data_IF_622357138912
#
_entry.id   IF_622357138912
#
_cell.length_a   1.000
_cell.length_b   1.000
_cell.length_c   1.000
_cell.angle_alpha   90.00
_cell.angle_beta   90.00
_cell.angle_gamma   90.00
#
_symmetry.space_group_name_H-M   'P 1'
#
loop_
_entity.id
_entity.type
_entity.pdbx_description
1 polymer ?
#
# COMPACT_ATOMS: atom_id res chain seq x y z
N UNK A 1 4.08 30.54 -7.06
CA UNK A 1 2.56 29.74 -8.05
C UNK A 1 2.84 28.39 -7.79
N UNK A 2 1.91 27.69 -7.51
CA UNK A 2 2.00 26.22 -7.22
C UNK A 2 1.53 26.03 -8.83
N UNK A 3 2.89 25.03 -8.53
CA UNK A 3 2.69 24.05 -10.17
C UNK A 3 1.92 23.36 -10.38
N UNK A 4 0.63 23.45 -10.92
CA UNK A 4 -0.12 22.47 -11.51
C UNK A 4 0.49 21.07 -11.82
N UNK A 5 0.61 19.81 -10.58
CA UNK A 5 0.78 18.87 -10.96
C UNK A 5 -0.07 18.09 -11.75
N UNK A 6 0.91 17.66 -13.01
CA UNK A 6 -0.38 17.15 -14.05
C UNK A 6 -1.07 15.69 -12.63
N UNK A 7 -2.46 15.30 -13.25
CA UNK A 7 -2.59 14.12 -12.48
C UNK A 7 -2.04 12.61 -12.73
N UNK A 8 -1.39 12.60 -13.66
CA UNK A 8 0.07 11.31 -14.25
C UNK A 8 0.87 11.46 -13.34
N UNK A 9 1.60 12.35 -13.10
CA UNK A 9 2.48 13.09 -11.89
C UNK A 9 2.37 13.01 -10.85
N UNK A 10 1.33 12.53 -9.99
CA UNK A 10 0.77 12.29 -9.12
C UNK A 10 0.48 11.28 -8.51
N UNK A 11 -0.08 9.90 -9.73
CA UNK A 11 0.17 8.70 -9.40
C UNK A 11 1.33 8.04 -9.46
N UNK A 12 2.43 8.56 -10.02
CA UNK A 12 3.55 7.88 -10.08
C UNK A 12 4.39 8.36 -9.01
N UNK A 13 4.19 9.38 -8.02
CA UNK A 13 4.23 9.61 -7.05
C UNK A 13 3.97 8.94 -6.10
N UNK A 14 2.51 8.33 -6.08
CA UNK A 14 2.04 7.74 -5.12
C UNK A 14 2.83 6.10 -5.21
N UNK A 15 2.81 5.48 -6.64
CA UNK A 15 3.23 4.35 -6.77
C UNK A 15 4.45 3.96 -6.25
N UNK A 16 5.98 5.11 -6.64
CA UNK A 16 7.17 4.88 -6.42
C UNK A 16 7.94 6.08 -5.21
N UNK A 17 7.16 6.97 -4.66
CA UNK A 17 7.83 7.44 -3.70
C UNK A 17 8.66 8.49 -4.58
N UNK A 18 8.52 8.66 -5.84
CA UNK A 18 9.96 9.39 -6.93
C UNK A 18 9.26 10.23 -7.43
N UNK A 19 9.56 11.91 -7.98
CA UNK A 19 9.16 12.56 -9.32
C UNK A 19 9.76 12.19 -10.31
N UNK A 20 9.40 11.80 -11.75
CA UNK A 20 9.58 12.25 -13.17
C UNK A 20 11.17 12.83 -13.14
N UNK A 21 11.08 14.39 -12.71
CA UNK A 21 11.73 15.44 -13.30
C UNK A 21 12.86 15.46 -11.74
N UNK A 22 13.77 14.82 -11.64
CA UNK A 22 14.62 15.17 -10.33
C UNK A 22 15.60 16.07 -11.01
N UNK A 23 15.52 17.49 -10.67
CA UNK A 23 16.25 18.54 -10.84
C UNK A 23 18.33 18.12 -10.72
N UNK A 24 18.40 16.78 -9.68
CA UNK A 24 19.57 16.88 -9.39
C UNK A 24 20.00 15.42 -10.53
N UNK A 25 18.88 14.69 -11.28
CA UNK A 25 19.42 13.88 -12.17
C UNK A 25 19.57 14.61 -13.48
N UNK A 26 18.84 15.86 -13.98
CA UNK A 26 18.91 16.22 -14.89
C UNK A 26 20.18 17.38 -14.92
N UNK A 27 20.85 17.57 -13.75
CA UNK A 27 22.00 18.25 -13.54
C UNK A 27 23.40 17.67 -13.66
N UNK A 28 23.19 15.78 -13.82
CA UNK A 28 24.23 14.90 -14.27
C UNK A 28 24.31 14.82 -15.21
N UNK A 29 23.40 14.37 -15.88
CA UNK A 29 23.03 14.67 -17.51
C UNK A 29 23.56 15.66 -18.47
N UNK A 30 23.19 16.82 -17.95
CA UNK A 30 24.25 18.38 -18.12
C UNK A 30 25.15 18.13 -17.68
N UNK A 31 26.08 17.36 -16.83
CA UNK A 31 27.34 17.47 -16.58
C UNK A 31 28.02 16.15 -17.70
N UNK A 32 27.76 15.31 -17.74
CA UNK A 32 28.07 14.55 -18.44
C UNK A 32 28.19 14.74 -20.22
N UNK A 33 27.04 15.67 -20.39
CA UNK A 33 26.99 16.28 -21.70
C UNK A 33 28.40 17.14 -22.04
N UNK A 34 28.29 18.05 -20.86
CA UNK A 34 29.08 19.67 -20.76
C UNK A 34 30.61 19.64 -20.27
N UNK A 35 30.74 18.60 -19.61
CA UNK A 35 32.20 17.74 -18.71
C UNK A 35 32.41 19.72 -17.57
N UNK A 36 31.22 19.91 -17.91
CA UNK A 36 31.79 21.33 -16.37
C UNK A 36 30.37 21.44 -15.90
N UNK A 37 30.42 21.83 -14.36
CA UNK A 37 29.86 22.26 -13.89
C UNK A 37 28.71 23.48 -14.36
N UNK A 38 29.67 24.29 -14.11
CA UNK A 38 29.47 25.70 -14.44
C UNK A 38 28.62 25.99 -15.89
N UNK A 39 29.07 24.96 -16.57
CA UNK A 39 28.32 25.15 -17.96
C UNK A 39 26.85 24.07 -18.03
N UNK A 40 26.84 22.97 -16.94
CA UNK A 40 25.81 22.46 -16.27
C UNK A 40 24.52 23.36 -15.92
N UNK A 41 25.04 24.28 -14.79
CA UNK A 41 24.19 24.88 -14.15
C UNK A 41 23.57 25.99 -14.99
N UNK A 42 24.37 26.70 -15.64
CA UNK A 42 23.87 27.64 -17.08
C UNK A 42 22.52 27.20 -17.76
N UNK A 43 22.82 25.77 -18.32
CA UNK A 43 21.92 25.13 -19.17
C UNK A 43 20.52 24.65 -18.40
N UNK A 44 20.69 24.87 -16.99
CA UNK A 44 19.43 24.11 -16.32
C UNK A 44 18.77 25.73 -15.66
N UNK A 45 19.68 26.97 -16.29
CA UNK A 45 18.81 28.32 -15.75
C UNK A 45 19.41 28.28 -13.67
N UNK A 46 19.93 27.85 -13.50
CA UNK A 46 20.34 27.67 -11.77
C UNK A 46 21.86 28.25 -11.77
N UNK A 47 21.79 29.17 -10.73
CA UNK A 47 22.77 29.29 -10.13
C UNK A 47 23.99 28.43 -10.08
N UNK A 48 25.63 28.44 -10.02
CA UNK A 48 26.49 27.58 -10.10
C UNK A 48 26.54 26.96 -8.45
N UNK A 49 26.31 28.00 -7.22
CA UNK A 49 26.81 27.45 -5.96
C UNK A 49 25.14 26.56 -5.88
N UNK A 50 24.04 26.82 -6.17
CA UNK A 50 22.84 25.73 -6.30
C UNK A 50 23.05 24.43 -6.95
N UNK A 51 23.60 24.37 -8.34
CA UNK A 51 24.32 23.06 -8.65
C UNK A 51 25.22 22.42 -7.93
N UNK A 52 26.24 23.29 -7.57
CA UNK A 52 27.22 22.51 -6.57
C UNK A 52 26.87 21.84 -5.31
N UNK A 53 26.01 22.32 -4.75
CA UNK A 53 25.33 21.64 -3.32
C UNK A 53 24.42 20.27 -3.42
N UNK A 54 23.90 20.47 -4.52
CA UNK A 54 23.31 19.42 -5.28
C UNK A 54 23.98 18.57 -4.97
N UNK A 55 25.43 18.48 -6.05
CA UNK A 55 26.10 17.71 -6.14
C UNK A 55 26.54 17.04 -5.06
N UNK A 56 27.38 18.09 -4.08
CA UNK A 56 28.03 17.47 -2.82
C UNK A 56 26.87 16.58 -2.18
N UNK A 57 25.35 17.00 -2.18
CA UNK A 57 24.48 16.34 -0.79
C UNK A 57 24.17 15.05 -1.87
N UNK A 58 24.80 14.89 -3.13
CA UNK A 58 24.44 13.50 -4.04
C UNK A 58 25.55 12.56 -3.56
N UNK A 59 27.03 13.29 -3.44
CA UNK A 59 28.22 12.80 -3.31
C UNK A 59 27.74 11.93 -2.25
N UNK A 60 27.40 12.41 -0.97
CA UNK A 60 27.88 11.98 0.30
C UNK A 60 26.73 11.06 0.50
N UNK A 61 25.63 10.74 -0.56
CA UNK A 61 24.84 9.84 -0.56
C UNK A 61 25.26 8.75 -1.01
N UNK A 62 26.68 8.32 -1.23
CA UNK A 62 26.82 7.48 -2.44
C UNK A 62 28.28 6.76 -2.16
N UNK A 63 28.63 5.30 -1.53
CA UNK A 63 29.32 4.67 -1.60
C UNK A 63 31.05 5.46 -2.05
N UNK A 64 30.69 5.96 -3.61
CA UNK A 64 31.98 6.10 -4.15
C UNK A 64 32.10 7.58 -4.88
N UNK A 65 33.08 8.52 -4.55
CA UNK A 65 33.06 9.93 -5.16
C UNK A 65 32.52 9.74 -6.90
N UNK A 66 31.41 10.77 -7.09
CA UNK A 66 30.93 11.32 -7.95
C UNK A 66 31.68 11.87 -8.99
N UNK A 67 32.40 12.48 -8.71
CA UNK A 67 33.47 13.44 -9.75
C UNK A 67 34.84 13.29 -9.78
N UNK A 68 35.41 13.14 -10.58
CA UNK A 68 36.69 13.31 -10.55
C UNK A 68 37.36 15.12 -10.88
N UNK A 69 38.37 15.32 -10.63
CA UNK A 69 38.57 16.60 -10.66
C UNK A 69 40.09 16.04 -12.10
N UNK A 70 39.25 17.25 -13.40
CA UNK A 70 40.39 16.88 -14.79
C UNK A 70 41.76 18.36 -14.76
N UNK A 71 42.92 17.55 -14.40
CA UNK A 71 43.81 18.92 -14.54
C UNK A 71 43.83 19.63 -15.29
N UNK A 72 43.47 20.80 -14.90
CA UNK A 72 43.70 21.69 -16.63
C UNK A 72 44.16 23.26 -15.96
N UNK A 73 44.74 23.62 -16.96
CA UNK A 73 45.53 25.03 -16.85
C UNK A 73 44.76 25.79 -16.77
N UNK A 74 45.19 27.16 -17.53
CA UNK A 74 44.92 28.38 -17.35
C UNK A 74 43.41 29.03 -17.23
N UNK A 75 42.61 27.99 -17.94
CA UNK A 75 40.96 27.57 -17.70
C UNK A 75 40.09 27.47 -16.51
N UNK A 76 40.68 26.57 -15.66
CA UNK A 76 40.29 26.00 -14.32
C UNK A 76 39.61 24.29 -15.01
N UNK A 77 40.22 23.99 -13.79
CA UNK A 77 40.00 22.26 -13.55
C UNK A 77 38.47 21.90 -13.92
N UNK A 78 38.00 20.86 -14.80
CA UNK A 78 36.23 20.77 -14.84
C UNK A 78 36.61 19.60 -13.73
N UNK A 79 35.30 19.56 -13.38
CA UNK A 79 34.87 18.19 -13.13
C UNK A 79 33.94 17.22 -13.71
N UNK A 80 34.61 16.31 -13.83
CA UNK A 80 34.19 15.13 -14.18
C UNK A 80 33.27 14.10 -14.06
N UNK A 81 32.16 13.43 -14.24
CA UNK A 81 31.93 11.99 -13.94
C UNK A 81 32.70 11.21 -13.91
N UNK A 82 32.79 10.16 -12.50
CA UNK A 82 33.99 9.36 -12.38
C UNK A 82 33.53 7.98 -13.13
N UNK A 83 33.54 6.57 -13.33
CA UNK A 83 33.44 6.00 -13.98
C UNK A 83 32.01 4.98 -13.22
N UNK A 84 31.98 5.29 -12.21
CA UNK A 84 31.05 5.25 -11.59
C UNK A 84 29.76 6.06 -11.30
N UNK A 85 30.23 7.16 -11.38
CA UNK A 85 28.92 7.90 -11.48
C UNK A 85 28.48 8.07 -12.83
N UNK A 86 29.31 7.70 -14.26
CA UNK A 86 28.67 7.41 -15.23
C UNK A 86 27.90 5.98 -15.29
N UNK A 87 28.35 4.88 -14.58
CA UNK A 87 27.24 3.62 -14.62
C UNK A 87 26.42 3.69 -14.17
N UNK A 88 26.08 4.87 -12.66
CA UNK A 88 25.16 4.99 -12.33
C UNK A 88 24.34 5.85 -12.54
N UNK A 89 24.52 6.97 -13.86
CA UNK A 89 23.52 7.52 -14.70
C UNK A 89 23.26 6.79 -15.84
N UNK A 90 23.92 5.67 -16.45
CA UNK A 90 23.48 4.69 -16.98
C UNK A 90 22.38 3.26 -16.67
N UNK A 91 22.46 3.46 -15.67
CA UNK A 91 21.48 2.93 -14.83
C UNK A 91 20.23 3.50 -14.72
N UNK A 92 20.47 4.94 -14.14
CA UNK A 92 19.15 5.93 -13.87
C UNK A 92 18.60 6.11 -15.65
N UNK A 93 19.44 6.11 -16.33
CA UNK A 93 18.94 6.18 -17.67
C UNK A 93 17.81 5.05 -18.25
N UNK A 94 18.57 3.54 -17.79
CA UNK A 94 17.80 2.28 -18.29
C UNK A 94 16.56 2.48 -17.33
N UNK A 95 16.27 2.87 -16.02
CA UNK A 95 15.33 2.89 -15.02
C UNK A 95 14.07 3.68 -15.67
N UNK A 96 15.08 4.96 -16.15
CA UNK A 96 13.64 5.80 -16.44
C UNK A 96 13.43 5.58 -18.21
N UNK A 97 13.75 5.06 -18.79
CA UNK A 97 13.05 4.46 -20.08
C UNK A 97 12.13 3.09 -19.95
N UNK A 98 12.24 2.15 -19.09
CA UNK A 98 11.41 1.38 -18.50
C UNK A 98 10.67 1.86 -18.04
N UNK A 99 10.45 2.99 -17.04
CA UNK A 99 9.24 3.86 -16.40
C UNK A 99 8.55 4.05 -17.66
N UNK A 100 9.11 4.93 -18.65
CA UNK A 100 8.41 6.01 -19.68
C UNK A 100 7.66 5.00 -20.16
N UNK A 101 7.97 3.53 -20.31
CA UNK A 101 6.83 2.76 -21.43
C UNK A 101 5.93 1.79 -20.77
N UNK A 102 6.49 2.15 -19.15
CA UNK A 102 5.22 1.69 -18.00
C UNK A 102 4.14 2.75 -17.95
N UNK A 103 4.49 3.69 -18.19
CA UNK A 103 3.17 5.14 -18.30
C UNK A 103 2.75 5.00 -19.55
N UNK A 104 3.61 4.58 -20.45
CA UNK A 104 2.32 4.81 -21.74
C UNK A 104 1.41 3.25 -21.64
N UNK A 105 1.97 2.47 -21.19
CA UNK A 105 1.14 1.11 -20.88
C UNK A 105 -0.31 2.21 -20.07
N UNK A 106 0.25 2.58 -18.86
CA UNK A 106 -0.71 3.27 -18.08
C UNK A 106 -1.21 4.24 -18.26
N UNK A 107 -0.99 4.59 -19.85
CA UNK A 107 -1.57 5.89 -19.88
C UNK A 107 -2.93 5.63 -20.38
N UNK A 108 -3.11 5.17 -21.21
CA UNK A 108 -4.27 4.16 -22.23
C UNK A 108 -6.04 3.83 -20.58
N UNK A 109 -5.18 3.65 -19.82
CA UNK A 109 -5.76 3.19 -18.05
C UNK A 109 -5.06 3.50 -16.62
N UNK A 110 -4.98 4.38 -16.88
CA UNK A 110 -4.48 5.03 -15.85
C UNK A 110 -5.03 4.73 -14.33
N UNK A 111 -6.19 4.29 -14.30
CA UNK A 111 -6.91 3.95 -13.13
C UNK A 111 -6.96 2.12 -12.66
N UNK A 112 -6.58 1.19 -14.03
CA UNK A 112 -6.51 -0.03 -13.66
C UNK A 112 -5.24 -0.37 -13.45
N UNK A 113 -4.25 0.68 -13.80
CA UNK A 113 -2.61 0.20 -13.67
C UNK A 113 -2.59 0.60 -11.84
N UNK A 114 -3.40 1.54 -11.18
CA UNK A 114 -3.14 1.50 -10.23
C UNK A 114 -4.05 0.57 -9.40
N UNK A 115 -4.80 0.58 -9.98
CA UNK A 115 -6.06 -0.79 -9.34
C UNK A 115 -5.04 -2.10 -9.16
N UNK A 116 -4.16 -2.56 -10.56
CA UNK A 116 -3.20 -3.56 -10.18
C UNK A 116 -2.61 -3.67 -9.33
N UNK A 117 -1.60 -2.58 -9.42
CA UNK A 117 -0.63 -2.08 -8.69
C UNK A 117 -0.99 -2.39 -7.01
N UNK A 118 -2.35 -1.71 -6.44
CA UNK A 118 -2.75 -1.96 -5.69
C UNK A 118 -3.28 -3.69 -5.02
N UNK A 119 -3.60 -4.00 -6.09
CA UNK A 119 -4.17 -5.50 -5.94
C UNK A 119 -2.54 -6.40 -5.60
N UNK A 120 -1.26 -6.22 -6.62
CA UNK A 120 -0.31 -6.94 -6.09
C UNK A 120 0.41 -6.90 -5.08
N UNK A 121 0.04 -5.56 -4.45
CA UNK A 121 0.85 -4.77 -2.82
C UNK A 121 -0.09 -5.87 -1.97
N UNK A 122 -1.60 -5.76 -1.95
CA UNK A 122 -2.36 -6.35 -1.29
C UNK A 122 -1.97 -8.37 -1.17
N UNK A 123 -1.57 -8.84 -2.25
CA UNK A 123 -1.07 -10.19 -2.38
C UNK A 123 -0.04 -10.82 -1.72
N UNK A 124 1.44 -9.32 -1.91
CA UNK A 124 2.45 -9.35 -0.92
C UNK A 124 2.33 -9.00 0.60
N UNK A 125 0.76 -8.90 0.92
CA UNK A 125 1.04 -8.98 2.40
C UNK A 125 1.49 -10.34 3.15
N UNK A 126 2.06 -10.08 4.32
CA UNK A 126 1.94 -11.15 5.42
C UNK A 126 1.31 -10.74 6.46
N UNK A 127 0.19 -11.73 6.66
CA UNK A 127 -0.74 -11.46 8.02
C UNK A 127 -0.87 -12.84 8.75
N UNK A 128 -0.85 -12.86 10.38
CA UNK A 128 -1.47 -14.08 10.82
C UNK A 128 -2.58 -14.23 10.84
N UNK A 129 -3.26 -13.51 10.53
CA UNK A 129 -4.93 -13.35 10.17
C UNK A 129 -5.05 -13.81 9.04
N UNK A 130 -6.11 -14.91 9.41
CA UNK A 130 -6.75 -15.80 8.29
C UNK A 130 -7.89 -14.74 7.47
N UNK A 131 -8.47 -13.98 8.24
CA UNK A 131 -10.03 -13.17 7.65
C UNK A 131 -9.35 -11.61 7.54
N UNK A 132 -8.96 -11.55 5.48
CA UNK A 132 -8.78 -10.08 5.40
C UNK A 132 -9.94 -9.82 3.94
N UNK A 133 -10.49 -8.94 4.31
CA UNK A 133 -12.06 -8.70 3.19
C UNK A 133 -11.31 -7.14 3.07
N UNK A 134 -11.31 -6.73 1.70
CA UNK A 134 -11.36 -5.46 1.28
C UNK A 134 -12.89 -5.01 1.30
N UNK A 135 -13.01 -3.90 1.56
CA UNK A 135 -14.14 -2.90 1.64
C UNK A 135 -13.95 -1.53 1.81
N UNK A 136 -14.62 -0.83 1.42
CA UNK A 136 -15.21 0.57 1.18
C UNK A 136 -15.90 0.99 2.66
N UNK A 137 -14.90 2.49 3.41
CA UNK A 137 -15.65 2.76 4.68
C UNK A 137 -17.00 3.63 3.83
N UNK A 138 -18.16 3.05 4.55
CA UNK A 138 -19.16 3.71 4.37
C UNK A 138 -19.60 5.22 5.32
N UNK A 139 -19.23 4.93 6.74
CA UNK A 139 -19.62 5.72 7.64
C UNK A 139 -18.44 5.91 8.91
N UNK A 140 -18.28 6.76 9.08
CA UNK A 140 -17.75 6.89 10.33
C UNK A 140 -18.43 8.19 11.14
N UNK A 141 -18.84 6.87 12.59
CA UNK A 141 -19.48 8.14 13.25
C UNK A 141 -17.77 8.01 14.82
N UNK A 142 -17.64 9.21 14.93
CA UNK A 142 -16.72 9.73 15.71
C UNK A 142 -16.98 9.84 17.12
N UNK A 143 -16.39 8.88 18.02
CA UNK A 143 -16.47 9.28 19.80
C UNK A 143 -15.78 10.26 20.57
N UNK A 144 -15.59 10.31 21.40
CA UNK A 144 -14.64 11.11 22.13
C UNK A 144 -13.29 9.85 22.83
N UNK A 145 -13.06 9.03 22.48
CA UNK A 145 -11.97 7.57 22.24
C UNK A 145 -12.04 6.88 21.38
N UNK A 146 -13.28 6.55 20.84
CA UNK A 146 -13.57 5.66 19.86
C UNK A 146 -14.09 5.77 18.77
N UNK A 147 -14.23 5.51 17.28
CA UNK A 147 -15.03 5.64 16.61
C UNK A 147 -15.30 4.08 15.88
N UNK A 148 -16.76 4.49 15.36
CA UNK A 148 -17.24 3.49 14.73
C UNK A 148 -17.23 3.35 13.80
N UNK A 149 -16.72 2.36 12.83
CA UNK A 149 -16.19 2.43 11.51
C UNK A 149 -17.09 2.01 10.22
N UNK A 150 -18.17 1.82 9.60
CA UNK A 150 -18.81 1.16 9.25
C UNK A 150 -18.27 1.10 7.38
N UNK A 151 -18.10 -0.37 7.22
CA UNK A 151 -17.43 -0.99 5.82
C UNK A 151 -18.63 -1.87 5.45
N UNK A 152 -18.68 -1.49 3.74
CA UNK A 152 -19.36 -2.20 3.02
C UNK A 152 -18.46 -3.57 2.56
N UNK A 153 -18.25 -5.04 2.48
CA UNK A 153 -17.54 -5.77 2.39
C UNK A 153 -17.96 -5.88 0.25
N UNK A 154 -17.27 -6.83 -0.11
CA UNK A 154 -18.33 -7.55 -1.07
C UNK A 154 -19.39 -7.86 -1.29
N UNK A 155 -21.01 -8.24 -2.38
CA UNK A 155 -21.91 -8.75 -1.84
C UNK A 155 -22.55 -8.73 -0.71
N UNK A 156 -23.14 -7.13 -0.78
CA UNK A 156 -24.12 -6.25 0.32
C UNK A 156 -23.19 -7.05 1.68
N UNK A 157 -22.18 -7.45 2.26
CA UNK A 157 -22.33 -7.73 3.92
C UNK A 157 -21.37 -6.20 4.15
N UNK A 158 -21.61 -6.20 5.59
CA UNK A 158 -21.07 -5.55 6.05
C UNK A 158 -20.05 -5.63 7.31
N UNK A 159 -19.62 -4.90 7.21
CA UNK A 159 -18.54 -4.98 9.23
C UNK A 159 -18.15 -3.76 9.78
N UNK A 160 -18.34 -3.70 10.79
CA UNK A 160 -18.11 -2.94 11.79
C UNK A 160 -16.64 -2.95 12.82
N UNK A 161 -15.85 -2.18 12.83
CA UNK A 161 -14.77 -1.69 13.30
C UNK A 161 -15.29 -0.99 14.22
N UNK A 162 -14.66 -1.24 15.45
CA UNK A 162 -14.35 0.27 16.64
C UNK A 162 -12.67 0.54 16.68
N UNK A 163 -12.07 1.39 16.19
CA UNK A 163 -10.87 2.04 16.36
C UNK A 163 -10.26 3.44 16.97
N UNK A 164 -9.57 3.53 18.15
CA UNK A 164 -9.43 4.92 18.44
C UNK A 164 -9.08 5.91 17.32
N UNK A 165 -9.58 6.88 17.74
CA UNK A 165 -10.05 8.31 17.14
C UNK A 165 -8.56 8.82 16.44
N UNK A 166 -7.37 8.33 17.23
CA UNK A 166 -6.39 8.60 16.94
C UNK A 166 -5.71 7.68 15.41
N UNK A 167 -6.56 6.47 15.02
CA UNK A 167 -6.18 5.71 14.26
C UNK A 167 -6.90 5.90 13.49
N UNK A 168 -8.39 6.44 13.24
CA UNK A 168 -9.23 7.20 11.91
C UNK A 168 -8.06 8.19 11.35
N UNK A 169 -7.39 8.98 12.45
CA UNK A 169 -6.96 10.45 11.68
C UNK A 169 -5.41 9.38 10.73
N UNK A 170 -4.75 8.45 11.84
CA UNK A 170 -3.36 8.18 11.06
C UNK A 170 -3.56 7.25 9.78
N UNK A 171 -4.72 6.80 10.09
CA UNK A 171 -4.96 5.94 8.87
C UNK A 171 -5.83 7.10 7.38
N UNK A 172 -5.89 8.28 7.99
CA UNK A 172 -6.31 9.04 7.00
C UNK A 172 -7.75 8.85 6.76
N UNK A 173 -8.66 8.01 7.19
CA UNK A 173 -9.95 7.21 7.08
C UNK A 173 -11.18 8.30 6.82
N UNK A 174 -11.74 8.60 5.90
CA UNK A 174 -12.76 9.33 5.07
C UNK A 174 -14.16 8.18 4.90
N UNK A 175 -15.03 8.55 4.57
CA UNK A 175 -16.09 8.27 3.94
C UNK A 175 -15.88 7.67 2.31
N UNK A 176 -16.04 6.66 1.97
CA UNK A 176 -15.09 6.34 0.86
C UNK A 176 -13.98 5.73 0.33
N UNK A 177 -13.25 5.59 1.84
CA UNK A 177 -11.84 5.12 1.70
C UNK A 177 -12.01 3.71 1.64
N UNK A 178 -11.21 3.26 0.74
CA UNK A 178 -10.77 1.85 0.42
C UNK A 178 -10.00 1.41 1.77
N UNK A 179 -10.61 0.13 2.74
CA UNK A 179 -9.78 -0.47 3.97
C UNK A 179 -9.65 -1.89 3.46
N UNK A 180 -8.76 -2.74 4.23
CA UNK A 180 -8.53 -4.18 4.47
C UNK A 180 -8.98 -4.05 6.02
N UNK A 181 -10.44 -4.80 6.35
CA UNK A 181 -10.66 -5.28 7.18
C UNK A 181 -9.78 -6.83 7.92
N UNK A 182 -9.60 -7.09 8.64
CA UNK A 182 -8.66 -7.98 9.55
C UNK A 182 -8.89 -8.34 10.71
N UNK A 183 -8.90 -9.79 10.71
CA UNK A 183 -9.87 -10.25 12.03
C UNK A 183 -9.00 -11.89 12.21
N UNK A 184 -8.54 -11.84 13.03
CA UNK A 184 -8.11 -13.47 13.55
C UNK A 184 -8.77 -14.29 13.20
N UNK A 185 -8.76 -15.40 13.22
CA UNK A 185 -9.54 -16.65 12.92
C UNK A 185 -10.12 -17.31 14.33
N UNK A 186 -8.87 -16.91 15.52
CA UNK A 186 -9.64 -17.18 16.63
C UNK A 186 -10.60 -16.24 17.68
N UNK A 187 -10.82 -15.01 16.72
CA UNK A 187 -11.66 -14.18 17.24
C UNK A 187 -13.29 -14.63 16.79
N UNK A 188 -13.05 -15.14 15.39
CA UNK A 188 -14.92 -15.26 14.94
C UNK A 188 -15.18 -16.59 15.75
N UNK A 189 -16.51 -16.42 16.01
CA UNK A 189 -17.28 -17.16 17.40
C UNK A 189 -17.97 -17.99 15.86
N UNK A 190 -18.94 -18.89 16.18
CA UNK A 190 -20.07 -19.80 15.10
C UNK A 190 -21.04 -19.69 15.89
N UNK A 191 -22.00 -19.42 15.23
CA UNK A 191 -23.15 -19.66 16.30
C UNK A 191 -24.55 -20.06 15.23
N UNK A 192 -25.54 -21.11 15.49
CA UNK A 192 -26.66 -21.59 14.44
C UNK A 192 -28.10 -20.29 15.20
N UNK A 193 -28.63 -20.13 14.12
CA UNK A 193 -30.14 -19.07 14.10
C UNK A 193 -29.61 -18.18 15.16
N UNK A 194 -28.92 -17.41 15.06
CA UNK A 194 -28.41 -16.07 15.66
C UNK A 194 -29.58 -15.23 15.63
N UNK A 195 -30.13 -14.51 16.59
CA UNK A 195 -31.11 -13.37 16.48
C UNK A 195 -29.62 -11.87 17.00
N UNK A 196 -29.26 -11.11 16.12
CA UNK A 196 -28.64 -9.88 16.02
C UNK A 196 -28.90 -9.24 17.61
N UNK A 197 -30.03 -9.26 17.51
CA UNK A 197 -30.80 -8.49 18.58
C UNK A 197 -30.40 -9.09 19.94
N UNK A 198 -29.70 -10.33 20.30
CA UNK A 198 -29.64 -11.02 21.38
C UNK A 198 -28.08 -11.16 22.33
N UNK A 199 -27.41 -10.54 21.15
CA UNK A 199 -26.04 -10.24 21.15
C UNK A 199 -25.08 -8.66 21.08
N UNK A 200 -23.85 -9.19 21.96
CA UNK A 200 -23.37 -7.60 21.75
C UNK A 200 -22.16 -7.35 20.74
N UNK A 201 -22.42 -8.56 19.93
CA UNK A 201 -21.75 -8.32 18.64
C UNK A 201 -22.12 -7.98 17.44
N UNK A 202 -20.90 -6.90 16.92
CA UNK A 202 -22.18 -6.26 15.63
C UNK A 202 -21.92 -6.50 14.06
N UNK A 203 -21.01 -7.55 14.21
CA UNK A 203 -20.84 -8.12 12.71
C UNK A 203 -21.13 -9.67 13.21
N UNK A 204 -22.23 -10.14 12.50
CA UNK A 204 -22.49 -11.46 12.37
C UNK A 204 -23.05 -11.75 11.01
N UNK A 205 -22.10 -12.20 9.89
CA UNK A 205 -21.64 -12.71 8.36
C UNK A 205 -21.93 -14.40 8.40
N UNK A 206 -23.38 -14.05 8.07
CA UNK A 206 -24.27 -15.63 7.68
C UNK A 206 -23.93 -16.25 6.49
N UNK A 207 -23.27 -17.53 6.34
CA UNK A 207 -23.03 -18.11 4.91
C UNK A 207 -23.24 -19.59 5.22
N UNK A 208 -22.71 -20.64 4.23
CA UNK A 208 -22.53 -22.28 4.23
C UNK A 208 -21.29 -22.34 4.67
N UNK A 209 -21.12 -23.28 5.47
CA UNK A 209 -19.88 -24.51 5.50
C UNK A 209 -19.23 -24.85 4.56
N UNK A 210 -18.09 -24.16 3.79
CA UNK A 210 -17.66 -24.78 2.88
C UNK A 210 -16.43 -25.87 2.75
N UNK A 211 -15.72 -25.85 4.12
CA UNK A 211 -14.96 -26.36 4.22
C UNK A 211 -14.83 -27.12 5.57
N UNK A 212 -14.29 -27.85 6.02
CA UNK A 212 -13.35 -28.09 7.54
C UNK A 212 -12.59 -28.90 7.35
N UNK A 213 -11.27 -28.43 8.20
CA UNK A 213 -10.19 -29.17 8.61
C UNK A 213 -10.11 -29.55 10.15
N UNK A 214 -10.32 -30.85 9.96
CA UNK A 214 -9.75 -31.24 11.57
C UNK A 214 -8.70 -31.36 12.35
N UNK A 215 -8.37 -30.34 13.66
CA UNK A 215 -7.63 -31.33 14.43
C UNK A 215 -7.24 -31.75 15.48
N UNK A 216 -6.53 -32.06 16.33
CA UNK A 216 -6.09 -32.65 17.68
C UNK A 216 -7.12 -31.94 18.54
N UNK A 217 -7.14 -30.40 18.55
CA UNK A 217 -7.53 -30.06 19.80
C UNK A 217 -8.82 -28.62 19.01
N UNK A 218 -8.16 -28.02 17.89
CA UNK A 218 -9.12 -27.11 17.60
C UNK A 218 -9.30 -27.66 15.89
N UNK A 219 -10.11 -27.25 15.16
CA UNK A 219 -10.91 -27.39 14.07
C UNK A 219 -10.73 -26.07 13.18
N UNK A 220 -10.72 -25.71 12.17
CA UNK A 220 -10.50 -25.04 10.82
C UNK A 220 -11.73 -25.15 10.44
N UNK A 221 -12.88 -23.96 10.46
CA UNK A 221 -14.19 -23.73 9.78
C UNK A 221 -14.08 -22.69 8.64
N UNK A 222 -14.23 -22.86 7.64
CA UNK A 222 -14.18 -22.12 6.30
C UNK A 222 -15.80 -22.12 6.11
N UNK A 223 -16.20 -21.23 5.87
CA UNK A 223 -17.88 -20.33 5.63
C UNK A 223 -17.76 -19.53 4.33
N UNK A 224 -18.73 -19.88 3.45
CA UNK A 224 -18.64 -18.85 2.07
C UNK A 224 -20.14 -18.30 2.11
N UNK A 225 -19.43 -16.88 1.98
CA UNK A 225 -20.84 -15.94 2.08
C UNK A 225 -21.29 -15.75 0.85
N UNK A 226 -22.50 -15.32 0.81
CA UNK A 226 -23.19 -15.15 -0.52
C UNK A 226 -22.81 -14.41 -1.74
N UNK A 227 -21.93 -13.69 -1.05
CA UNK A 227 -21.11 -12.35 -2.10
C UNK A 227 -19.83 -13.18 -2.55
N UNK A 228 -19.72 -14.42 -2.31
CA UNK A 228 -18.07 -14.77 -2.57
C UNK A 228 -17.10 -14.60 -2.01
N UNK A 229 -17.26 -13.66 -0.79
CA UNK A 229 -15.91 -13.72 0.50
C UNK A 229 -16.56 -14.56 1.23
N UNK A 230 -14.88 -15.33 1.88
CA UNK A 230 -15.30 -16.49 2.76
C UNK A 230 -14.77 -15.55 4.56
N UNK A 231 -15.19 -16.21 5.42
CA UNK A 231 -14.77 -16.28 6.59
C UNK A 231 -14.16 -17.66 7.45
N UNK A 232 -13.41 -17.34 7.82
CA UNK A 232 -12.30 -18.25 8.63
C UNK A 232 -12.60 -18.69 10.07
N UNK A 233 -12.75 -19.43 10.69
CA UNK A 233 -13.07 -19.66 12.40
C UNK A 233 -12.18 -20.59 13.48
N UNK A 234 -10.94 -20.93 13.92
CA UNK A 234 -10.78 -21.76 14.73
C UNK A 234 -11.81 -22.03 15.98
N UNK A 235 -11.98 -22.98 16.10
CA UNK A 235 -12.61 -23.29 17.05
C UNK A 235 -12.48 -25.02 18.19
N UNK A 236 -12.66 -24.90 19.15
CA UNK A 236 -12.46 -26.49 19.57
C UNK A 236 -12.64 -27.96 18.58
N UNK A 237 -12.24 -28.87 18.39
CA UNK A 237 -13.16 -29.91 17.71
C UNK A 237 -13.94 -30.54 18.80
N UNK A 238 -14.40 -30.24 19.86
CA UNK A 238 -15.52 -30.48 20.52
C UNK A 238 -16.49 -29.70 20.67
N UNK A 239 -16.51 -28.44 20.59
CA UNK A 239 -17.70 -27.29 19.54
C UNK A 239 -17.68 -27.58 18.33
N UNK A 240 -16.93 -28.40 17.77
CA UNK A 240 -17.61 -28.59 16.06
C UNK A 240 -18.63 -29.95 16.45
N UNK A 241 -18.08 -30.95 17.18
CA UNK A 241 -19.07 -32.06 17.45
C UNK A 241 -20.80 -31.73 18.23
N UNK A 242 -19.97 -31.10 19.39
CA UNK A 242 -21.43 -30.55 20.10
C UNK A 242 -22.46 -29.43 19.18
N UNK A 243 -22.42 -28.98 18.49
CA UNK A 243 -22.78 -28.04 17.28
C UNK A 243 -23.31 -28.94 16.01
N UNK A 244 -22.85 -30.00 15.78
CA UNK A 244 -23.14 -30.95 14.59
C UNK A 244 -22.60 -30.37 13.82
N UNK A 245 -21.50 -29.33 13.43
CA UNK A 245 -21.22 -28.85 12.14
C UNK A 245 -20.47 -29.67 10.96
N UNK A 246 -21.28 -29.58 9.48
CA UNK A 246 -20.95 -30.45 8.64
C UNK A 246 -20.87 -29.66 7.65
N UNK A 247 -20.58 -29.68 6.38
CA UNK A 247 -20.01 -28.95 5.29
C UNK A 247 -21.86 -29.05 4.57
N UNK A 248 -21.99 -27.80 3.94
CA UNK A 248 -23.18 -27.69 3.51
C UNK A 248 -24.52 -26.96 4.79
N UNK A 249 -23.99 -27.23 5.74
CA UNK A 249 -24.70 -25.90 6.84
C UNK A 249 -25.17 -24.82 6.80
N UNK A 250 -25.77 -24.11 7.31
CA UNK A 250 -26.13 -22.60 7.44
C UNK A 250 -25.67 -22.35 8.67
N UNK A 251 -24.31 -21.49 9.04
CA UNK A 251 -24.15 -21.11 10.10
C UNK A 251 -24.13 -19.29 10.13
N UNK A 252 -23.62 -18.58 11.30
CA UNK A 252 -23.04 -17.36 11.46
C UNK A 252 -21.50 -17.23 12.62
N UNK A 253 -21.17 -16.47 11.08
CA UNK A 253 -19.82 -15.94 12.01
C UNK A 253 -20.00 -14.71 12.48
N UNK A 254 -19.13 -15.10 14.19
CA UNK A 254 -19.76 -13.72 15.11
C UNK A 254 -18.64 -12.52 15.15
N UNK A 255 -18.52 -11.89 15.09
CA UNK A 255 -16.96 -10.92 15.09
C UNK A 255 -17.33 -9.90 16.17
N UNK A 256 -16.95 -9.57 17.80
CA UNK A 256 -16.99 -7.96 17.73
C UNK A 256 -16.29 -7.07 17.11
N UNK A 257 -16.98 -5.68 17.00
CA UNK A 257 -16.28 -4.83 16.00
C UNK A 257 -14.73 -4.48 17.12
N UNK A 258 -14.34 -4.62 17.94
CA UNK A 258 -13.07 -4.43 18.47
C UNK A 258 -12.15 -5.11 18.50
N UNK A 259 -12.89 -6.90 17.51
CA UNK A 259 -11.68 -7.73 17.36
C UNK A 259 -11.35 -7.26 15.52
N UNK A 260 -12.28 -6.11 14.64
CA UNK A 260 -11.35 -5.95 13.53
C UNK A 260 -10.47 -4.92 13.05
N UNK A 261 -9.43 -5.44 12.79
CA UNK A 261 -9.12 -3.95 12.54
C UNK A 261 -8.55 -3.66 11.12
N UNK A 262 -8.30 -2.46 11.17
CA UNK A 262 -8.15 -1.73 9.49
C UNK A 262 -6.71 -1.00 8.84
N UNK A 263 -6.69 -1.94 7.65
CA UNK A 263 -5.55 -1.02 7.35
C UNK A 263 -5.73 -0.23 5.90
N UNK A 264 -4.75 -0.21 5.73
CA UNK A 264 -4.60 0.75 4.28
C UNK A 264 -3.61 0.48 3.13
N UNK A 265 -3.81 0.19 2.07
CA UNK A 265 -2.94 -0.32 0.86
C UNK A 265 -2.18 1.29 0.26
#
# INVERSE_FOLDING_TARGET
>A
MPVQMNEQSDLLYQIMGWAEKQPTIMLLQALERTGSINKAAQSMGIQYRTAWQKICRLNNLLPYPLLSKRIGGSGGGGSVLTDEGRQLLGRIKLLQREFTQFKHFAADNPQEALTTIKTLRRIEMQLSARNVWLGQVTEIKQGAVNSVVHIQLKGNDHITSVITDASVKRLGLTSGSEVMAIVKASNVLLGMDIDPQTISARNILSGIISNIISGVVNDEITIELPGGNTVTSIITSTSVKRLELSIGKPISAIIKASDVLLAIA
#
